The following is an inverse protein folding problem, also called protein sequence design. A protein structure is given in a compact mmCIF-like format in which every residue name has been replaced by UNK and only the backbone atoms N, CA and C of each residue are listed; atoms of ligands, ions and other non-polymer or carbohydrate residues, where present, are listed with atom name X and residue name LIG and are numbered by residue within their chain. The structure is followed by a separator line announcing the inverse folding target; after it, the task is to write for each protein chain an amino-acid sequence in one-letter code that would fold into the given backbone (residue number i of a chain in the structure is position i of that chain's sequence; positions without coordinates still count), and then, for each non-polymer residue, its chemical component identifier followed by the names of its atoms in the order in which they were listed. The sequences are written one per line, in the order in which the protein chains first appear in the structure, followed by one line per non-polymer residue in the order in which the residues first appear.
data_IF_679015702949
#
_entry.id   IF_679015702949
#
_cell.length_a   1.000
_cell.length_b   1.000
_cell.length_c   1.000
_cell.angle_alpha   90.00
_cell.angle_beta   90.00
_cell.angle_gamma   90.00
#
_symmetry.space_group_name_H-M   'P 1'
#
loop_
_entity.id
_entity.type
_entity.pdbx_description
1 polymer ?
#
# COMPACT_ATOMS: atom_id res chain seq x y z
N UNK A 1 -72.40 -36.29 -81.68
CA UNK A 1 -71.79 -37.16 -80.30
C UNK A 1 -72.10 -36.79 -79.34
N UNK A 2 -73.15 -36.95 -78.23
CA UNK A 2 -72.64 -37.93 -77.15
C UNK A 2 -71.75 -37.60 -75.99
N UNK A 3 -71.30 -38.36 -74.83
CA UNK A 3 -72.49 -38.67 -74.39
C UNK A 3 -72.58 -37.72 -72.55
N UNK A 4 -73.43 -37.98 -71.63
CA UNK A 4 -73.75 -37.84 -70.67
C UNK A 4 -72.85 -38.15 -69.26
N UNK A 5 -72.91 -38.46 -68.29
CA UNK A 5 -72.26 -38.57 -66.69
C UNK A 5 -71.21 -38.23 -66.57
N UNK A 6 -70.64 -38.51 -64.52
CA UNK A 6 -71.87 -38.89 -63.41
C UNK A 6 -71.37 -38.60 -62.51
N UNK A 7 -72.21 -38.39 -61.27
CA UNK A 7 -72.16 -38.23 -60.10
C UNK A 7 -71.07 -39.17 -59.19
N UNK A 8 -70.62 -37.83 -58.27
CA UNK A 8 -70.21 -38.85 -57.27
C UNK A 8 -70.65 -37.71 -55.46
N UNK A 9 -71.16 -38.20 -54.38
CA UNK A 9 -71.27 -38.16 -53.08
C UNK A 9 -70.32 -38.42 -52.11
N UNK A 10 -70.28 -37.72 -51.02
CA UNK A 10 -69.30 -37.97 -50.02
C UNK A 10 -69.79 -37.43 -48.59
N UNK A 11 -70.12 -38.03 -47.62
CA UNK A 11 -70.47 -37.36 -46.16
C UNK A 11 -68.91 -37.67 -45.78
N UNK A 12 -68.47 -37.17 -44.47
CA UNK A 12 -68.20 -37.67 -43.19
C UNK A 12 -67.97 -37.03 -42.24
N UNK A 13 -67.58 -37.27 -40.95
CA UNK A 13 -67.08 -36.95 -39.38
C UNK A 13 -67.17 -35.85 -38.88
N UNK A 14 -67.78 -35.91 -37.74
CA UNK A 14 -67.66 -34.87 -36.26
C UNK A 14 -66.99 -35.62 -35.54
N UNK A 15 -66.03 -34.90 -34.80
CA UNK A 15 -65.03 -35.36 -33.35
C UNK A 15 -65.13 -34.19 -32.98
N UNK A 16 -65.76 -34.77 -31.29
CA UNK A 16 -65.02 -33.85 -30.45
C UNK A 16 -63.95 -34.27 -29.66
N UNK A 17 -63.09 -33.32 -28.89
CA UNK A 17 -61.71 -33.92 -28.17
C UNK A 17 -61.69 -32.53 -26.90
N UNK A 18 -61.82 -32.98 -25.84
CA UNK A 18 -61.85 -32.59 -24.52
C UNK A 18 -60.56 -32.73 -24.19
N UNK A 19 -59.77 -31.20 -24.12
CA UNK A 19 -58.56 -30.85 -23.64
C UNK A 19 -58.77 -30.59 -22.13
N UNK A 20 -58.16 -31.20 -20.92
CA UNK A 20 -58.05 -30.78 -19.58
C UNK A 20 -56.63 -30.05 -19.50
N UNK A 21 -56.84 -28.84 -19.22
CA UNK A 21 -55.74 -28.17 -19.14
C UNK A 21 -54.79 -28.42 -17.47
N UNK A 22 -53.64 -28.54 -17.19
CA UNK A 22 -53.17 -28.22 -16.38
C UNK A 22 -52.16 -27.30 -16.19
N UNK A 23 -52.38 -25.47 -15.75
CA UNK A 23 -51.72 -24.78 -15.55
C UNK A 23 -50.13 -24.71 -14.98
N UNK A 24 -49.37 -24.06 -15.00
CA UNK A 24 -48.37 -24.04 -13.81
C UNK A 24 -48.44 -23.69 -12.80
N UNK A 25 -48.23 -24.37 -11.59
CA UNK A 25 -48.09 -23.90 -10.13
C UNK A 25 -47.05 -22.68 -10.00
N UNK A 26 -48.08 -21.95 -9.11
CA UNK A 26 -47.89 -21.06 -8.51
C UNK A 26 -46.75 -21.14 -7.58
N UNK A 27 -45.21 -20.66 -7.49
CA UNK A 27 -44.61 -20.88 -6.28
C UNK A 27 -45.38 -20.59 -4.86
N UNK A 28 -44.96 -20.85 -3.76
CA UNK A 28 -45.98 -20.73 -2.62
C UNK A 28 -45.36 -19.34 -1.84
N UNK A 29 -45.62 -18.39 -1.06
CA UNK A 29 -45.31 -17.40 -0.46
C UNK A 29 -44.31 -17.30 0.09
N UNK A 30 -44.16 -18.41 0.65
CA UNK A 30 -42.95 -18.74 2.19
C UNK A 30 -41.76 -18.40 1.05
N UNK A 31 -41.36 -19.36 -0.18
CA UNK A 31 -40.76 -19.31 -1.31
C UNK A 31 -40.00 -17.85 -1.71
N UNK A 32 -40.95 -17.12 -1.40
CA UNK A 32 -40.93 -16.09 -2.27
C UNK A 32 -40.47 -15.03 -0.69
N UNK A 33 -40.43 -15.23 -0.07
CA UNK A 33 -40.28 -14.37 1.44
C UNK A 33 -39.38 -14.53 1.75
N UNK A 34 -38.14 -16.22 1.82
CA UNK A 34 -37.06 -16.48 1.76
C UNK A 34 -36.26 -16.06 0.94
N UNK A 35 -36.67 -15.48 -0.64
CA UNK A 35 -35.72 -15.54 -1.21
C UNK A 35 -35.54 -13.89 -1.01
N UNK A 36 -36.64 -13.25 -1.01
CA UNK A 36 -36.25 -12.09 -0.96
C UNK A 36 -35.31 -11.47 0.60
N UNK A 37 -35.11 -12.46 1.74
CA UNK A 37 -34.35 -12.28 2.85
C UNK A 37 -33.08 -12.30 2.44
N UNK A 38 -32.67 -13.33 1.52
CA UNK A 38 -31.71 -13.82 1.20
C UNK A 38 -31.07 -12.54 -0.16
N UNK A 39 -31.96 -11.72 -0.62
CA UNK A 39 -31.11 -11.15 -1.17
C UNK A 39 -31.27 -9.88 -0.98
N UNK A 40 -31.90 -9.48 0.49
CA UNK A 40 -31.38 -8.39 0.87
C UNK A 40 -30.06 -8.47 2.01
N UNK A 41 -29.71 -9.64 2.76
CA UNK A 41 -28.75 -9.96 3.40
C UNK A 41 -27.39 -9.56 2.27
N UNK A 42 -27.33 -10.26 1.23
CA UNK A 42 -26.45 -10.41 -0.13
C UNK A 42 -26.30 -8.93 -0.46
N UNK A 43 -27.37 -7.62 -0.42
CA UNK A 43 -27.07 -6.99 -0.95
C UNK A 43 -26.29 -5.78 0.22
N UNK A 44 -26.79 -6.30 1.49
CA UNK A 44 -26.19 -5.62 2.60
C UNK A 44 -24.81 -5.69 2.55
N UNK A 45 -24.46 -7.23 2.25
CA UNK A 45 -22.67 -7.32 2.08
C UNK A 45 -22.18 -6.70 1.06
N UNK A 46 -22.74 -6.69 0.06
CA UNK A 46 -22.49 -5.67 -1.21
C UNK A 46 -21.92 -4.54 -0.97
N UNK A 47 -23.03 -3.91 -0.41
CA UNK A 47 -22.99 -2.67 -0.38
C UNK A 47 -21.69 -2.08 0.95
N UNK A 48 -21.23 -2.57 1.98
CA UNK A 48 -20.49 -2.80 2.83
C UNK A 48 -18.98 -2.63 2.91
N UNK A 49 -18.85 -3.74 1.29
CA UNK A 49 -17.69 -4.05 0.54
C UNK A 49 -17.43 -3.24 -0.26
N UNK A 50 -18.02 -1.93 -0.58
CA UNK A 50 -17.78 -0.99 -1.41
C UNK A 50 -17.53 0.49 -0.85
N UNK A 51 -17.54 0.44 0.42
CA UNK A 51 -17.18 1.58 1.56
C UNK A 51 -15.67 1.75 1.46
N UNK A 52 -15.27 0.44 1.26
CA UNK A 52 -13.79 0.38 1.97
C UNK A 52 -12.74 -0.57 0.69
N UNK A 53 -13.10 -0.34 -0.80
CA UNK A 53 -12.73 -1.05 -1.78
C UNK A 53 -12.20 -0.61 -2.48
N UNK A 54 -12.73 0.76 -2.68
CA UNK A 54 -12.44 1.74 -4.21
C UNK A 54 -12.28 3.55 -3.53
N UNK A 55 -10.77 3.38 -3.33
CA UNK A 55 -10.89 4.65 -2.83
C UNK A 55 -10.89 5.81 -3.97
N UNK A 56 -11.64 6.96 -3.96
CA UNK A 56 -12.06 7.89 -5.29
C UNK A 56 -10.45 8.26 -5.47
N UNK A 57 -10.25 8.35 -7.04
CA UNK A 57 -8.95 8.60 -7.39
C UNK A 57 -8.25 10.23 -7.08
N UNK A 58 -9.21 11.20 -6.10
CA UNK A 58 -8.48 11.94 -5.26
C UNK A 58 -7.82 11.57 -4.19
N UNK A 59 -7.94 10.50 -3.46
CA UNK A 59 -7.41 10.16 -2.49
C UNK A 59 -6.43 9.80 -2.39
N UNK A 60 -6.48 8.77 -3.42
CA UNK A 60 -5.59 8.26 -4.34
C UNK A 60 -4.31 9.51 -4.43
N UNK A 61 -4.40 9.96 -5.41
CA UNK A 61 -3.83 11.73 -5.66
C UNK A 61 -3.23 12.32 -4.13
N UNK A 62 -4.11 12.67 -3.46
CA UNK A 62 -3.41 13.83 -2.50
C UNK A 62 -3.36 12.70 -1.43
N UNK A 63 -2.99 11.27 -0.91
CA UNK A 63 -2.27 10.62 -0.22
C UNK A 63 -0.56 10.62 -1.04
N UNK A 64 -0.61 10.12 -2.87
CA UNK A 64 0.77 10.04 -3.24
C UNK A 64 1.71 11.85 -3.24
N UNK A 65 0.92 12.27 -3.13
CA UNK A 65 1.69 13.76 -2.88
C UNK A 65 1.98 14.23 -1.49
N UNK A 66 1.11 13.66 -0.35
CA UNK A 66 1.68 13.53 0.55
C UNK A 66 2.85 12.79 1.12
N UNK A 67 2.59 11.68 0.77
CA UNK A 67 4.16 11.08 0.70
C UNK A 67 5.45 11.48 -0.32
N UNK A 68 4.80 11.88 -1.51
CA UNK A 68 5.85 12.67 -2.14
C UNK A 68 6.53 14.18 -1.14
N UNK A 69 5.61 14.32 -0.50
CA UNK A 69 6.33 15.94 0.07
C UNK A 69 6.47 15.69 1.64
N UNK A 70 6.61 14.36 1.59
CA UNK A 70 7.08 13.38 2.97
C UNK A 70 8.45 12.91 2.95
N UNK A 71 8.76 12.49 1.61
CA UNK A 71 9.58 12.27 1.27
C UNK A 71 10.88 12.96 0.61
N UNK A 72 9.96 14.32 0.32
CA UNK A 72 10.80 15.83 -0.06
C UNK A 72 11.60 16.04 1.35
N UNK A 73 10.67 16.30 2.40
CA UNK A 73 11.16 16.84 3.70
C UNK A 73 12.35 16.57 4.50
N UNK A 74 12.03 14.72 4.58
CA UNK A 74 13.21 13.91 4.76
C UNK A 74 14.19 13.82 4.01
N UNK A 75 14.37 14.14 3.17
CA UNK A 75 15.63 14.23 1.49
C UNK A 75 16.55 15.75 2.52
N UNK A 76 16.00 16.70 3.15
CA UNK A 76 16.79 17.71 3.76
C UNK A 76 17.27 17.64 5.05
N UNK A 77 17.22 16.40 5.94
CA UNK A 77 17.49 16.52 7.14
C UNK A 77 18.80 15.43 7.01
N UNK A 78 19.53 15.23 5.81
CA UNK A 78 21.03 14.35 5.98
C UNK A 78 21.76 15.33 6.89
N UNK A 79 22.46 14.88 7.65
CA UNK A 79 23.52 15.49 8.16
C UNK A 79 25.02 15.57 7.03
N UNK A 80 25.36 16.09 6.94
CA UNK A 80 26.99 16.29 6.61
C UNK A 80 28.02 15.30 6.73
N UNK A 81 28.37 14.20 5.69
CA UNK A 81 29.45 13.46 6.39
C UNK A 81 30.61 14.48 7.03
N UNK A 82 31.47 14.12 7.96
CA UNK A 82 32.63 15.33 8.24
C UNK A 82 33.85 14.55 7.39
N UNK A 83 34.09 16.01 6.63
CA UNK A 83 35.08 15.84 5.27
C UNK A 83 36.29 15.71 5.51
N UNK A 84 36.37 16.28 7.16
CA UNK A 84 37.66 16.89 7.41
C UNK A 84 38.53 15.81 8.00
N UNK A 85 40.08 15.65 7.63
CA UNK A 85 41.13 14.52 7.65
C UNK A 85 41.19 13.90 9.01
N UNK A 86 41.02 13.32 9.41
CA UNK A 86 41.46 12.48 10.39
C UNK A 86 42.81 12.41 10.53
N UNK A 87 43.51 13.00 11.60
CA UNK A 87 44.65 12.57 12.28
C UNK A 87 45.01 12.31 13.63
N UNK A 88 46.02 11.02 13.21
CA UNK A 88 46.05 10.13 14.80
C UNK A 88 47.28 10.83 15.54
N UNK A 89 47.22 11.50 16.57
CA UNK A 89 48.50 12.16 17.99
C UNK A 89 48.30 10.89 19.14
N UNK A 90 49.39 10.70 18.97
CA UNK A 90 49.92 9.57 20.21
C UNK A 90 50.49 10.68 21.23
N UNK A 91 49.72 10.21 22.12
CA UNK A 91 49.63 10.94 23.73
C UNK A 91 50.37 9.73 24.59
N UNK A 92 51.63 10.15 24.82
CA UNK A 92 52.43 9.41 26.70
C UNK A 92 52.40 10.36 27.46
N UNK A 93 51.48 9.93 28.84
CA UNK A 93 50.89 10.84 29.53
C UNK A 93 52.43 11.21 30.72
N UNK A 94 52.76 12.64 30.34
CA UNK A 94 53.77 13.19 30.91
C UNK A 94 53.43 15.12 31.15
N UNK A 95 52.47 14.89 32.12
CA UNK A 95 52.54 16.09 32.80
C UNK A 95 53.56 16.70 32.75
N UNK A 96 53.70 18.62 32.98
CA UNK A 96 52.38 19.19 32.12
C UNK A 96 52.19 19.28 31.05
N UNK A 97 53.17 18.49 30.10
CA UNK A 97 53.70 19.15 28.55
C UNK A 97 52.04 18.72 27.77
N UNK A 98 52.15 17.47 27.80
CA UNK A 98 50.67 16.23 27.38
C UNK A 98 50.52 14.88 28.10
N UNK A 99 49.49 14.94 28.35
CA UNK A 99 48.63 13.93 29.12
C UNK A 99 47.38 14.07 28.79
N UNK A 100 46.54 13.07 28.88
CA UNK A 100 44.52 12.83 28.86
C UNK A 100 44.13 13.83 29.93
N UNK A 101 43.14 14.33 29.61
CA UNK A 101 41.94 14.34 30.35
C UNK A 101 41.24 13.35 30.77
N UNK A 102 39.99 13.60 31.90
CA UNK A 102 38.99 12.84 32.09
C UNK A 102 37.89 12.12 31.01
N UNK A 103 37.71 12.87 29.52
CA UNK A 103 37.40 13.00 28.51
C UNK A 103 37.91 11.75 27.71
N UNK A 104 39.20 11.64 27.70
CA UNK A 104 40.45 11.24 27.06
C UNK A 104 41.12 11.96 25.66
N UNK A 105 40.72 13.53 25.85
CA UNK A 105 41.52 14.58 25.01
C UNK A 105 42.74 14.69 25.49
N UNK A 106 43.77 14.64 24.55
CA UNK A 106 44.91 15.17 24.83
C UNK A 106 45.10 16.60 25.66
N UNK A 107 45.48 17.30 26.51
CA UNK A 107 45.74 18.60 27.76
C UNK A 107 47.39 18.83 27.36
N UNK A 108 47.39 19.70 28.13
CA UNK A 108 48.69 20.40 28.32
C UNK A 108 49.03 21.35 27.00
N UNK A 109 50.56 21.73 27.27
CA UNK A 109 50.91 22.76 26.28
C UNK A 109 50.83 22.16 24.79
N UNK A 110 51.29 21.01 24.35
CA UNK A 110 51.44 19.88 23.07
C UNK A 110 49.82 19.83 22.79
N UNK A 111 49.11 19.36 23.95
CA UNK A 111 47.68 19.20 23.76
C UNK A 111 46.82 20.41 23.27
N UNK A 112 47.09 21.67 23.29
CA UNK A 112 46.55 22.85 23.07
C UNK A 112 46.75 23.51 21.77
N UNK A 113 48.12 23.30 21.65
CA UNK A 113 49.05 23.78 20.24
C UNK A 113 48.06 22.77 19.02
N UNK A 114 48.51 21.37 19.56
CA UNK A 114 48.28 20.22 18.07
C UNK A 114 46.56 20.64 18.11
N UNK A 115 45.97 20.82 19.16
CA UNK A 115 44.05 21.15 18.44
C UNK A 115 44.04 22.49 18.20
N UNK A 116 44.89 23.35 18.28
CA UNK A 116 45.02 25.05 17.67
C UNK A 116 45.48 24.96 16.59
N UNK A 117 46.13 24.17 16.14
CA UNK A 117 47.16 23.63 14.49
C UNK A 117 45.24 22.68 13.91
N UNK A 118 44.99 22.20 14.41
CA UNK A 118 44.01 21.25 14.12
C UNK A 118 42.63 21.97 13.58
N UNK A 119 42.18 23.15 14.37
CA UNK A 119 41.08 23.63 14.34
C UNK A 119 41.31 24.52 13.03
N UNK A 120 42.80 24.84 12.74
CA UNK A 120 43.03 26.40 11.67
C UNK A 120 43.27 25.30 10.21
N UNK A 121 43.90 24.56 10.24
CA UNK A 121 43.79 23.62 9.22
C UNK A 121 42.72 22.43 8.78
N UNK A 122 41.26 22.57 9.45
CA UNK A 122 40.77 21.98 9.33
C UNK A 122 40.72 20.14 9.78
N UNK A 123 41.36 19.85 10.44
CA UNK A 123 41.75 18.12 10.78
C UNK A 123 40.53 18.08 12.19
N UNK A 124 40.38 16.78 11.68
CA UNK A 124 39.76 16.23 13.05
C UNK A 124 40.75 15.51 13.74
N UNK A 125 41.40 15.84 14.71
CA UNK A 125 42.04 15.00 16.19
C UNK A 125 41.67 13.42 16.17
N UNK A 126 42.19 12.62 16.36
CA UNK A 126 42.16 10.90 16.95
C UNK A 126 42.44 11.09 18.22
N UNK A 127 42.92 11.23 19.70
CA UNK A 127 43.59 10.82 20.02
C UNK A 127 43.83 9.10 20.40
N UNK A 128 45.38 9.01 20.51
CA UNK A 128 45.53 7.52 20.44
C UNK A 128 46.86 7.50 21.82
N UNK A 129 46.55 6.23 22.73
CA UNK A 129 47.93 6.38 23.11
C UNK A 129 49.16 6.12 22.53
N UNK A 130 50.15 6.84 22.98
CA UNK A 130 51.67 6.82 22.20
C UNK A 130 52.36 6.21 23.26
N UNK A 131 53.57 5.55 22.74
CA UNK A 131 54.86 5.22 23.68
C UNK A 131 55.85 5.91 23.21
N UNK A 132 56.93 6.15 24.52
CA UNK A 132 58.19 7.30 24.30
C UNK A 132 59.51 6.17 24.23
#
# INVERSE_FOLDING_TARGET
MSARGCKLHLMMFRRERKDRNYGPTRPSADRLRGRERKLRILAAFTGARRLFSDPSPVLLVAGSIGILLLTLLTSSLQAEPDTRPRLRVGVYNNPPKVFYDEQGHGQGFWGELTESIARREGWKIVWVPGTW
#
